data_IF_146474445253
#
_entry.id   IF_146474445253
#
_cell.length_a   1.000
_cell.length_b   1.000
_cell.length_c   1.000
_cell.angle_alpha   90.00
_cell.angle_beta   90.00
_cell.angle_gamma   90.00
#
_symmetry.space_group_name_H-M   'P 1'
#
loop_
_entity.id
_entity.type
_entity.pdbx_description
1 polymer ?
#
# COMPACT_ATOMS: atom_id res chain seq x y z
N UNK A 1 4.87 9.92 10.46
CA UNK A 1 4.16 8.22 10.87
C UNK A 1 4.90 7.30 9.80
N UNK A 2 4.68 6.47 9.89
CA UNK A 2 5.54 5.43 9.09
C UNK A 2 4.23 5.19 8.21
N UNK A 3 4.63 4.49 7.11
CA UNK A 3 2.92 4.15 6.05
C UNK A 3 3.47 2.84 5.67
N UNK A 4 3.08 2.09 5.61
CA UNK A 4 3.79 0.88 4.48
C UNK A 4 2.49 0.66 3.34
N UNK A 5 2.92 0.61 2.06
CA UNK A 5 1.86 0.70 1.03
C UNK A 5 2.30 -0.84 0.55
N UNK A 6 0.99 -0.95 -0.11
CA UNK A 6 1.34 -2.63 -0.35
C UNK A 6 1.07 -2.54 -1.56
N UNK A 7 1.85 -2.54 -2.63
CA UNK A 7 1.83 -2.00 -4.19
C UNK A 7 2.39 -1.16 -5.02
N UNK A 8 2.63 -1.60 -5.80
CA UNK A 8 3.86 -0.83 -6.49
C UNK A 8 3.25 0.10 -7.47
N UNK A 9 2.33 -0.44 -7.95
CA UNK A 9 1.38 0.25 -9.52
C UNK A 9 1.25 1.76 -9.14
N UNK A 10 0.58 2.53 -10.38
CA UNK A 10 0.50 3.56 -10.39
C UNK A 10 -0.30 4.43 -8.81
N UNK A 11 -0.94 4.09 -8.51
CA UNK A 11 -2.09 4.46 -7.71
C UNK A 11 -0.65 4.32 -6.14
N UNK A 12 -0.21 2.72 -5.76
CA UNK A 12 0.47 3.16 -5.05
C UNK A 12 1.99 4.33 -4.79
N UNK A 13 2.39 4.51 -6.18
CA UNK A 13 3.35 5.13 -6.62
C UNK A 13 3.25 6.68 -6.15
N UNK A 14 2.22 6.88 -6.55
CA UNK A 14 1.00 8.12 -6.23
C UNK A 14 1.07 9.07 -4.88
N UNK A 15 0.40 7.65 -4.24
CA UNK A 15 0.47 7.90 -2.80
C UNK A 15 1.69 7.83 -1.66
N UNK A 16 2.52 7.28 -2.27
CA UNK A 16 3.94 7.39 -1.72
C UNK A 16 4.42 8.27 -1.91
N UNK A 17 4.47 8.75 -2.95
CA UNK A 17 4.78 9.83 -3.19
C UNK A 17 4.88 11.26 -2.47
N UNK A 18 3.03 11.35 -1.91
CA UNK A 18 2.29 12.11 -1.29
C UNK A 18 2.76 12.01 0.01
N UNK A 19 2.52 11.07 0.50
CA UNK A 19 2.89 10.77 1.75
C UNK A 19 4.46 11.72 1.89
N UNK A 20 5.51 10.76 1.35
CA UNK A 20 6.44 11.04 1.93
C UNK A 20 6.87 12.67 1.76
N UNK A 21 6.22 13.24 0.44
CA UNK A 21 5.79 14.99 0.77
C UNK A 21 5.70 16.02 1.59
N UNK A 22 4.68 14.88 2.58
CA UNK A 22 4.32 15.25 3.77
C UNK A 22 5.33 15.06 4.92
N UNK A 23 6.35 14.54 5.03
CA UNK A 23 7.18 14.11 5.83
C UNK A 23 7.26 12.96 6.39
N UNK A 24 6.51 12.14 5.93
CA UNK A 24 5.87 10.99 6.49
C UNK A 24 7.03 9.89 5.70
N UNK A 25 7.94 8.96 6.47
CA UNK A 25 8.03 7.37 6.01
C UNK A 25 7.76 6.70 5.32
N UNK A 26 7.51 6.25 4.27
CA UNK A 26 6.99 5.43 3.64
C UNK A 26 7.72 4.11 3.01
N UNK A 27 7.44 2.98 3.33
CA UNK A 27 7.68 1.66 2.47
C UNK A 27 6.87 1.11 1.82
N UNK A 28 7.27 1.42 0.24
CA UNK A 28 6.46 0.45 -0.75
C UNK A 28 7.41 -1.10 -0.78
N UNK A 29 6.23 -1.75 -0.59
CA UNK A 29 5.94 -3.62 -0.51
C UNK A 29 5.66 -3.92 -1.96
N UNK A 30 6.57 -4.92 -2.30
CA UNK A 30 6.09 -5.38 -3.68
C UNK A 30 6.87 -7.18 -3.94
N UNK A 31 6.50 -7.23 -4.70
CA UNK A 31 6.70 -8.67 -5.05
C UNK A 31 8.14 -9.07 -5.31
N UNK A 32 8.13 -7.96 -6.27
CA UNK A 32 9.97 -7.70 -6.63
C UNK A 32 10.36 -5.96 -6.11
N UNK A 33 10.92 -6.06 -5.06
CA UNK A 33 11.36 -4.41 -4.64
C UNK A 33 12.37 -4.05 -5.27
N UNK A 34 12.69 -5.05 -6.22
CA UNK A 34 14.35 -4.17 -7.17
C UNK A 34 14.13 -4.08 -8.31
N UNK A 35 12.90 -4.05 -8.99
CA UNK A 35 12.33 -3.77 -9.99
C UNK A 35 12.73 -2.20 -10.75
N UNK A 36 13.09 -1.93 -11.71
CA UNK A 36 13.44 -0.50 -12.13
C UNK A 36 12.40 0.46 -11.61
N UNK A 37 10.89 0.33 -11.82
CA UNK A 37 9.64 1.07 -11.31
C UNK A 37 9.99 1.68 -10.37
N UNK A 38 10.16 1.02 -9.31
CA UNK A 38 10.43 1.03 -7.60
C UNK A 38 11.78 1.93 -7.67
N UNK A 39 12.90 1.32 -8.33
CA UNK A 39 14.06 2.37 -8.27
C UNK A 39 13.75 3.62 -8.62
N UNK A 40 12.85 3.78 -9.99
CA UNK A 40 12.83 5.47 -10.36
C UNK A 40 11.68 6.17 -9.39
N UNK A 41 10.93 5.16 -8.53
CA UNK A 41 9.76 6.39 -7.76
C UNK A 41 10.91 6.07 -6.44
N UNK A 42 11.67 5.34 -5.93
CA UNK A 42 12.75 5.84 -4.78
C UNK A 42 13.03 7.29 -5.39
N UNK A 43 13.61 7.21 -6.55
CA UNK A 43 14.27 8.63 -6.66
C UNK A 43 13.54 9.73 -6.74
N UNK A 44 12.21 9.56 -7.33
CA UNK A 44 11.37 10.77 -6.69
C UNK A 44 10.90 11.09 -5.53
N UNK A 45 10.55 10.15 -4.70
CA UNK A 45 10.19 10.01 -3.12
C UNK A 45 11.05 10.88 -2.20
N UNK A 46 12.61 10.10 -2.76
CA UNK A 46 13.41 11.09 -1.56
C UNK A 46 13.99 10.30 -0.83
N UNK A 47 14.35 10.73 0.48
CA UNK A 47 15.03 10.26 1.50
C UNK A 47 14.49 9.35 2.42
N UNK A 48 13.13 10.22 2.49
CA UNK A 48 12.03 8.84 3.74
C UNK A 48 11.03 7.87 3.02
N UNK A 49 11.65 7.21 1.64
CA UNK A 49 11.02 6.37 1.26
C UNK A 49 12.09 5.44 0.64
N UNK A 50 11.66 4.06 0.56
CA UNK A 50 12.26 2.83 1.11
C UNK A 50 11.34 1.56 -0.11
N UNK A 51 12.06 0.07 -0.21
CA UNK A 51 11.04 -0.25 -0.73
C UNK A 51 11.53 -1.90 -0.10
N UNK A 52 10.35 -2.82 -0.42
CA UNK A 52 10.49 -4.38 0.32
C UNK A 52 9.60 -4.84 0.07
N UNK A 53 9.69 -6.21 0.68
CA UNK A 53 8.00 -7.13 0.50
C UNK A 53 7.21 -6.57 1.30
N UNK A 54 6.19 -7.46 0.95
CA UNK A 54 4.83 -6.73 1.05
C UNK A 54 4.86 -7.26 2.86
N UNK A 55 5.34 -7.97 3.37
CA UNK A 55 5.79 -8.25 4.81
C UNK A 55 6.32 -7.38 5.75
N UNK A 56 7.13 -6.76 4.95
CA UNK A 56 8.68 -5.98 5.01
C UNK A 56 7.54 -4.83 5.26
N UNK A 57 6.97 -4.31 4.30
CA UNK A 57 6.17 -3.14 4.53
C UNK A 57 5.29 -2.68 5.45
N UNK A 58 4.73 -4.03 5.72
CA UNK A 58 3.68 -3.80 6.82
C UNK A 58 3.71 -3.49 8.03
N UNK A 59 5.14 -4.73 8.13
CA UNK A 59 5.56 -4.64 9.45
C UNK A 59 6.16 -3.09 9.59
N UNK A 60 6.88 -2.33 8.91
CA UNK A 60 7.01 -1.14 8.99
C UNK A 60 6.36 0.04 9.42
N UNK A 61 5.20 0.35 8.47
CA UNK A 61 3.70 0.83 8.54
C UNK A 61 3.43 0.73 10.41
N UNK A 62 3.19 1.77 10.57
CA UNK A 62 1.81 2.16 11.63
C UNK A 62 0.57 1.65 10.82
N UNK A 63 0.32 2.29 9.64
CA UNK A 63 -0.55 2.25 8.67
C UNK A 63 -0.28 1.28 7.50
N UNK A 64 -1.32 0.72 7.41
CA UNK A 64 -0.83 0.01 5.96
C UNK A 64 -1.87 0.68 4.88
N UNK A 65 -1.41 0.89 3.53
CA UNK A 65 -2.30 1.26 1.87
C UNK A 65 -2.44 0.05 1.49
N UNK A 66 -3.69 -0.80 1.29
CA UNK A 66 -3.18 -1.89 0.00
C UNK A 66 -4.32 -0.85 -1.37
N UNK A 67 -2.52 -0.64 -2.05
CA UNK A 67 -3.40 -0.42 -3.39
C UNK A 67 -2.26 -1.31 -4.67
N UNK A 68 -2.67 -2.62 -4.52
CA UNK A 68 -2.87 -3.46 -5.28
C UNK A 68 -4.24 -3.81 -6.00
N UNK A 69 -4.60 -4.64 -7.50
CA UNK A 69 -5.68 -4.60 -8.43
C UNK A 69 -6.43 -5.55 -7.67
N UNK A 70 -7.56 -5.25 -7.68
CA UNK A 70 -8.40 -6.20 -7.51
C UNK A 70 -8.39 -7.52 -6.91
N UNK A 71 -7.79 -8.28 -8.27
CA UNK A 71 -7.04 -9.08 -8.37
C UNK A 71 -6.08 -9.90 -7.30
N UNK A 72 -5.03 -8.76 -7.17
CA UNK A 72 -4.36 -8.85 -6.09
C UNK A 72 -4.27 -8.64 -5.05
N UNK A 73 -5.43 -8.03 -4.41
CA UNK A 73 -5.71 -7.40 -3.01
C UNK A 73 -5.43 -8.75 -2.42
N UNK A 74 -6.65 -9.65 -2.30
CA UNK A 74 -6.36 -10.83 -1.09
C UNK A 74 -5.15 -11.49 -1.19
N UNK A 75 -3.98 -11.88 -2.33
CA UNK A 75 -2.81 -12.26 -2.18
C UNK A 75 -1.61 -11.39 -1.67
N UNK A 76 -2.12 -10.10 -1.56
CA UNK A 76 -1.14 -8.95 -0.74
C UNK A 76 -1.41 -9.16 0.61
N UNK A 77 -2.86 -9.15 0.94
CA UNK A 77 -2.82 -9.13 2.30
C UNK A 77 -2.09 -10.57 2.79
N UNK A 78 -2.15 -11.73 2.02
CA UNK A 78 -1.90 -12.96 2.65
C UNK A 78 -0.72 -12.76 2.57
N UNK A 79 0.22 -12.24 2.02
CA UNK A 79 1.83 -11.81 1.74
C UNK A 79 2.15 -11.06 2.82
N UNK A 80 1.54 -9.83 3.42
CA UNK A 80 2.03 -9.52 4.42
C UNK A 80 1.64 -9.80 5.52
N UNK A 81 1.14 -10.81 5.55
CA UNK A 81 0.92 -11.45 6.52
C UNK A 81 -0.15 -10.57 7.96
N UNK A 82 -0.90 -11.21 8.16
CA UNK A 82 -1.95 -11.01 9.68
C UNK A 82 -1.33 -10.29 10.42
N UNK A 83 -0.68 -10.53 10.78
CA UNK A 83 0.35 -10.57 12.35
C UNK A 83 0.76 -9.04 12.41
N UNK A 84 0.77 -8.81 10.98
CA UNK A 84 1.82 -7.65 10.75
C UNK A 84 0.36 -6.54 10.67
N UNK A 85 -0.09 -6.76 10.20
CA UNK A 85 -1.71 -5.76 10.16
C UNK A 85 -2.62 -5.52 11.21
N UNK A 86 -2.36 -6.21 12.06
CA UNK A 86 -3.33 -6.67 13.49
C UNK A 86 -3.32 -5.54 14.35
N UNK A 87 -4.06 -4.80 14.22
CA UNK A 87 -4.43 -3.55 15.47
C UNK A 87 -3.77 -2.39 14.90
N UNK A 88 -3.51 -2.60 13.49
CA UNK A 88 -3.13 -0.98 12.97
C UNK A 88 -4.34 -0.84 11.90
N UNK A 89 -4.47 0.91 11.28
CA UNK A 89 -5.62 0.97 10.56
C UNK A 89 -5.25 0.60 8.85
N UNK A 90 -6.23 0.03 8.42
CA UNK A 90 -5.40 -0.83 7.02
C UNK A 90 -6.70 0.24 5.72
N UNK A 91 -5.90 0.78 5.15
CA UNK A 91 -6.76 1.76 3.69
C UNK A 91 -6.89 0.81 2.29
N UNK A 92 -7.87 0.91 2.04
CA UNK A 92 -8.08 -0.14 1.00
C UNK A 92 -8.16 0.78 -0.03
N UNK A 93 -7.68 0.75 -1.21
CA UNK A 93 -7.69 2.26 -2.32
C UNK A 93 -7.99 1.48 -3.74
N UNK A 94 -8.25 0.05 -3.87
CA UNK A 94 -8.13 -0.80 -4.34
C UNK A 94 -9.49 -1.42 -5.10
N UNK A 95 -10.78 -1.02 -4.38
CA UNK A 95 -11.93 -0.68 -4.54
C UNK A 95 -13.08 0.03 -3.46
N UNK A 96 -12.99 1.23 -3.64
CA UNK A 96 -13.73 1.88 -2.57
C UNK A 96 -14.95 2.08 -3.10
N UNK A 97 -15.40 1.42 -3.97
CA UNK A 97 -17.02 1.40 -4.21
C UNK A 97 -17.25 -0.03 -3.43
N UNK A 98 -16.86 -0.48 -3.29
CA UNK A 98 -17.36 -1.75 -2.31
C UNK A 98 -17.56 -1.81 -1.00
N UNK A 99 -16.65 -0.67 -0.54
CA UNK A 99 -16.97 -0.64 0.99
C UNK A 99 -17.80 0.36 1.00
N UNK A 100 -18.85 0.97 0.21
CA UNK A 100 -19.68 1.81 0.73
C UNK A 100 -21.12 1.11 1.86
N UNK A 101 -21.50 1.41 3.00
CA UNK A 101 -22.22 0.64 3.33
C UNK A 101 -23.57 1.20 2.94
N UNK A 102 -24.30 0.24 1.86
CA UNK A 102 -24.86 0.13 1.85
C UNK A 102 -25.64 0.00 0.92
N UNK A 103 -24.90 -0.57 1.01
CA UNK A 103 -24.82 -0.20 0.11
C UNK A 103 -24.57 -1.10 -0.03
N UNK A 104 -25.12 -0.99 0.04
CA UNK A 104 -24.37 -1.33 -0.65
C UNK A 104 -24.21 -2.37 -1.05
N UNK A 105 -23.98 -2.54 -1.07
CA UNK A 105 -23.48 -2.20 -1.73
C UNK A 105 -23.37 -3.01 -2.37
N UNK A 106 -23.45 -2.39 -2.84
CA UNK A 106 -23.73 -2.39 -3.64
C UNK A 106 -22.70 -2.16 -4.32
N UNK A 107 -22.92 -2.17 -4.35
CA UNK A 107 -22.51 -1.27 -5.03
C UNK A 107 -21.23 -1.31 -5.15
N UNK A 108 -21.44 -1.69 -5.06
CA UNK A 108 -21.19 -1.10 -5.77
C UNK A 108 -20.60 -0.94 -6.29
N UNK A 109 -20.73 -1.38 -5.81
CA UNK A 109 -20.47 -0.83 -6.31
C UNK A 109 -20.23 -1.34 -6.71
N UNK A 110 -20.89 -1.26 -6.18
CA UNK A 110 -20.78 -1.12 -6.92
C UNK A 110 -20.38 -1.47 -7.11
#
# INVERSE_FOLDING_TARGET
MKIGILGSGGVGQDLGLGFAGLGHDVKMGSRDPGKEEIKAWLGRAGKKASAGTFGEAAAFGEMAVLATRWAGTENAARLAGPENLAGKVVIDTTNPLLFRPNALPDLAVG
#
